data_IF_525261669328
#
_entry.id   IF_525261669328
#
_cell.length_a   1.000
_cell.length_b   1.000
_cell.length_c   1.000
_cell.angle_alpha   90.00
_cell.angle_beta   90.00
_cell.angle_gamma   90.00
#
_symmetry.space_group_name_H-M   'P 1'
#
loop_
_entity.id
_entity.type
_entity.pdbx_description
1 polymer ?
#
# COMPACT_ATOMS: atom_id res chain seq x y z
N UNK A 1 2.04 24.07 -40.07
CA UNK A 1 2.06 22.71 -39.33
C UNK A 1 2.67 22.57 -38.16
N UNK A 2 2.20 21.67 -37.18
CA UNK A 2 2.79 21.14 -35.78
C UNK A 2 3.48 20.31 -36.04
N UNK A 3 4.79 20.13 -35.28
CA UNK A 3 5.15 19.10 -36.03
C UNK A 3 5.67 18.33 -34.52
N UNK A 4 5.36 17.00 -34.14
CA UNK A 4 5.42 16.26 -33.12
C UNK A 4 6.90 15.84 -33.58
N UNK A 5 7.97 15.79 -32.46
CA UNK A 5 9.28 15.36 -32.43
C UNK A 5 9.52 14.20 -31.45
N UNK A 6 9.66 12.69 -31.75
CA UNK A 6 9.85 11.66 -30.92
C UNK A 6 11.34 11.08 -30.96
N UNK A 7 11.66 11.40 -30.13
CA UNK A 7 13.42 9.89 -30.39
C UNK A 7 13.43 8.78 -29.47
N UNK A 8 13.96 7.89 -30.09
CA UNK A 8 14.29 6.51 -29.25
C UNK A 8 15.10 6.29 -28.39
N UNK A 9 14.98 5.76 -27.32
CA UNK A 9 15.82 4.92 -27.18
C UNK A 9 17.13 5.39 -25.83
N UNK A 10 16.75 5.93 -24.98
CA UNK A 10 18.05 6.41 -23.96
C UNK A 10 16.94 6.63 -22.76
N UNK A 11 17.55 5.38 -21.72
CA UNK A 11 17.22 5.60 -20.10
C UNK A 11 17.69 6.69 -19.63
N UNK A 12 16.58 7.39 -19.11
CA UNK A 12 16.77 9.00 -18.29
C UNK A 12 17.09 10.08 -19.50
N UNK A 13 16.50 10.33 -20.80
CA UNK A 13 17.07 11.32 -21.58
C UNK A 13 16.90 12.57 -21.05
N UNK A 14 18.20 13.74 -21.69
CA UNK A 14 18.58 14.70 -20.84
C UNK A 14 18.25 15.91 -22.24
N UNK A 15 18.35 17.35 -21.81
CA UNK A 15 18.72 18.54 -22.39
C UNK A 15 19.58 18.38 -23.65
N UNK A 16 20.59 17.31 -23.80
CA UNK A 16 21.62 17.44 -24.87
C UNK A 16 20.86 16.26 -25.59
N UNK A 17 20.38 15.45 -25.07
CA UNK A 17 19.50 14.20 -25.63
C UNK A 17 18.17 14.43 -26.66
N UNK A 18 17.61 15.60 -25.89
CA UNK A 18 16.20 16.30 -26.88
C UNK A 18 16.33 17.76 -27.02
N UNK A 19 16.61 18.08 -28.03
CA UNK A 19 17.31 19.21 -28.40
C UNK A 19 16.03 20.66 -28.38
N UNK A 20 14.87 20.09 -28.44
CA UNK A 20 13.58 20.96 -28.63
C UNK A 20 12.94 20.87 -28.04
N UNK A 21 12.68 22.31 -27.26
CA UNK A 21 11.18 22.35 -26.55
C UNK A 21 9.73 21.37 -26.92
N UNK A 22 9.13 20.55 -25.99
CA UNK A 22 8.04 19.57 -26.93
C UNK A 22 8.59 18.48 -27.37
N UNK A 23 9.64 18.14 -27.21
CA UNK A 23 10.46 17.01 -28.30
C UNK A 23 9.91 15.68 -27.06
N UNK A 24 9.29 14.81 -27.31
CA UNK A 24 9.29 13.61 -26.38
C UNK A 24 10.83 12.62 -26.71
N UNK A 25 10.78 11.28 -25.96
CA UNK A 25 11.34 10.53 -26.14
C UNK A 25 10.96 9.58 -25.24
N UNK A 26 10.86 8.10 -26.07
CA UNK A 26 10.34 7.00 -25.04
C UNK A 26 11.78 6.46 -24.37
N UNK A 27 11.86 6.03 -23.46
CA UNK A 27 12.59 5.02 -22.67
C UNK A 27 11.81 3.49 -22.88
N UNK A 28 12.46 2.75 -23.51
CA UNK A 28 12.10 1.36 -23.55
C UNK A 28 11.96 0.31 -22.66
N UNK A 29 13.30 0.70 -22.07
CA UNK A 29 13.54 -0.24 -20.95
C UNK A 29 13.06 -0.12 -19.83
N UNK A 30 12.32 1.19 -19.61
CA UNK A 30 11.51 1.70 -18.14
C UNK A 30 9.62 2.26 -18.20
N UNK A 31 9.59 1.44 -19.66
CA UNK A 31 8.15 2.09 -20.59
C UNK A 31 7.90 3.46 -19.57
N UNK A 32 8.50 3.97 -20.03
CA UNK A 32 8.46 5.70 -19.88
C UNK A 32 8.32 6.94 -21.01
N UNK A 33 8.00 7.88 -21.45
CA UNK A 33 7.35 8.87 -21.62
C UNK A 33 8.24 9.30 -21.31
N UNK A 34 9.12 11.02 -21.97
CA UNK A 34 9.27 11.69 -21.12
C UNK A 34 9.19 13.19 -21.97
N UNK A 35 9.36 14.10 -21.53
CA UNK A 35 8.95 15.63 -22.70
C UNK A 35 10.08 16.46 -21.99
N UNK A 36 10.83 17.34 -23.38
CA UNK A 36 11.58 18.40 -22.83
C UNK A 36 10.38 19.32 -22.53
N UNK A 37 10.65 20.36 -21.31
CA UNK A 37 10.45 21.77 -21.12
C UNK A 37 11.54 22.38 -22.30
N UNK A 38 11.84 24.34 -21.52
CA UNK A 38 12.71 25.19 -21.80
C UNK A 38 14.26 24.79 -20.97
N UNK A 39 14.28 24.42 -20.21
CA UNK A 39 15.32 23.96 -18.68
C UNK A 39 15.68 22.51 -18.60
N UNK A 40 14.89 21.85 -18.60
CA UNK A 40 14.65 19.88 -18.38
C UNK A 40 14.06 18.97 -18.97
N UNK A 41 14.24 17.62 -18.68
CA UNK A 41 13.37 16.96 -19.73
C UNK A 41 12.67 16.33 -18.19
N UNK A 42 11.02 15.94 -18.46
CA UNK A 42 10.17 15.25 -17.29
C UNK A 42 9.84 14.24 -17.53
N UNK A 43 9.48 13.42 -16.95
CA UNK A 43 8.68 12.28 -17.27
C UNK A 43 7.11 12.46 -17.23
N UNK A 44 6.55 12.23 -18.39
CA UNK A 44 5.23 12.13 -19.09
C UNK A 44 4.82 11.07 -18.50
N UNK A 45 3.82 11.37 -17.70
CA UNK A 45 2.78 10.54 -16.99
C UNK A 45 3.20 9.41 -15.59
N UNK A 46 2.79 9.02 -15.20
CA UNK A 46 3.37 8.53 -13.71
C UNK A 46 3.74 9.60 -12.60
N UNK A 47 2.67 10.17 -11.94
CA UNK A 47 2.88 10.56 -10.47
C UNK A 47 3.24 9.20 -9.51
N UNK A 48 2.92 8.23 -9.64
CA UNK A 48 3.12 6.51 -8.69
C UNK A 48 4.13 5.63 -9.66
N UNK A 49 5.11 5.69 -8.95
CA UNK A 49 5.64 4.43 -9.71
C UNK A 49 5.64 2.87 -8.64
N UNK A 50 5.48 2.04 -9.27
CA UNK A 50 5.22 1.17 -8.63
C UNK A 50 6.64 0.11 -8.21
N UNK A 51 6.97 -0.35 -7.29
CA UNK A 51 8.44 -0.47 -6.37
C UNK A 51 7.98 -1.97 -5.65
N UNK A 52 6.72 -2.36 -5.80
CA UNK A 52 6.80 -3.11 -4.97
C UNK A 52 5.41 -4.24 -6.21
N UNK A 53 5.71 -5.05 -5.89
CA UNK A 53 4.58 -6.43 -5.85
C UNK A 53 4.64 -7.88 -5.90
N UNK A 54 3.45 -8.33 -5.58
CA UNK A 54 3.64 -9.61 -5.08
C UNK A 54 2.15 -10.42 -5.17
N UNK A 55 1.89 -11.12 -6.30
CA UNK A 55 0.70 -12.02 -5.40
C UNK A 55 1.06 -13.52 -5.64
N UNK A 56 0.60 -14.19 -4.71
CA UNK A 56 0.27 -15.95 -4.71
C UNK A 56 -0.36 -16.17 -3.43
N UNK A 57 -0.22 -17.92 -3.04
CA UNK A 57 -0.64 -18.79 -2.11
C UNK A 57 -0.29 -18.69 -1.12
N UNK A 58 -0.95 -17.93 0.08
CA UNK A 58 -0.19 -17.61 1.12
C UNK A 58 -0.62 -16.83 2.11
N UNK A 59 -0.79 -16.89 3.52
CA UNK A 59 -1.61 -15.59 4.39
C UNK A 59 -1.28 -14.40 4.91
N UNK A 60 0.44 -14.87 4.77
CA UNK A 60 1.20 -13.53 5.26
C UNK A 60 2.03 -13.56 4.03
N UNK A 61 2.50 -11.60 4.50
CA UNK A 61 3.57 -11.57 2.98
C UNK A 61 4.64 -10.25 3.73
N UNK A 62 5.47 -10.92 3.50
CA UNK A 62 6.98 -9.54 3.83
C UNK A 62 7.47 -8.94 2.72
N UNK A 63 6.76 -7.44 2.46
CA UNK A 63 7.03 -6.92 1.63
C UNK A 63 9.03 -6.12 1.86
N UNK A 64 9.76 -6.71 1.34
CA UNK A 64 11.34 -6.35 1.50
C UNK A 64 11.89 -4.72 0.87
N UNK A 65 11.36 -3.91 1.08
CA UNK A 65 11.37 -2.31 0.60
C UNK A 65 12.42 -1.33 1.66
N UNK A 66 13.30 -0.67 1.15
CA UNK A 66 13.65 0.50 1.71
C UNK A 66 12.87 2.05 1.57
N UNK A 67 12.17 2.49 2.21
CA UNK A 67 11.58 3.45 2.36
C UNK A 67 11.74 4.52 2.69
N UNK A 68 12.59 5.21 1.43
CA UNK A 68 13.15 6.44 1.35
C UNK A 68 11.86 8.33 1.69
N UNK A 69 12.70 8.67 2.32
CA UNK A 69 11.86 9.88 3.26
C UNK A 69 11.29 10.84 2.29
N UNK A 70 12.27 10.95 0.75
CA UNK A 70 11.79 11.52 0.08
C UNK A 70 10.58 11.07 -0.59
N UNK A 71 9.83 10.33 -0.69
CA UNK A 71 8.78 9.33 -1.04
C UNK A 71 7.39 9.69 -0.05
N UNK A 72 6.29 9.58 -0.38
CA UNK A 72 4.78 9.12 0.06
C UNK A 72 4.67 7.38 -0.60
N UNK A 73 4.38 6.54 -0.04
CA UNK A 73 4.24 5.53 -0.57
C UNK A 73 2.28 4.61 -0.21
N UNK A 74 1.99 4.93 -1.29
CA UNK A 74 0.52 3.80 -1.68
C UNK A 74 1.13 2.85 -1.56
N UNK A 75 0.13 1.73 -0.32
CA UNK A 75 0.21 0.54 -0.26
C UNK A 75 -1.78 -0.39 -0.57
N UNK A 76 -1.60 -1.06 -1.44
CA UNK A 76 -3.00 -1.93 -1.94
C UNK A 76 -2.63 -3.42 -1.61
N UNK A 77 -3.54 -3.78 -1.04
CA UNK A 77 -3.26 -5.43 -0.51
C UNK A 77 -5.05 -6.19 -0.69
N UNK A 78 -4.94 -7.01 -1.62
CA UNK A 78 -6.16 -8.32 -1.70
C UNK A 78 -6.06 -9.19 -0.90
N UNK A 79 -6.09 -9.19 0.30
CA UNK A 79 -6.50 -11.16 0.81
C UNK A 79 -7.63 -11.65 0.83
N UNK A 80 -7.78 -12.92 0.23
CA UNK A 80 -9.23 -13.83 0.40
C UNK A 80 -8.77 -15.14 0.40
N UNK A 81 -9.76 -15.62 1.58
CA UNK A 81 -9.96 -17.04 1.65
C UNK A 81 -10.56 -17.89 0.44
N UNK A 82 -10.32 -18.98 0.44
CA UNK A 82 -11.40 -19.99 -0.36
C UNK A 82 -12.50 -20.73 0.66
N UNK A 83 -13.83 -21.39 0.12
CA UNK A 83 -14.75 -21.76 0.54
C UNK A 83 -15.49 -21.33 1.68
N UNK A 84 -16.12 -22.49 3.19
CA UNK A 84 -17.35 -21.76 3.56
C UNK A 84 -16.65 -21.82 4.93
N UNK A 85 -15.70 -21.97 5.55
CA UNK A 85 -14.91 -21.73 7.17
C UNK A 85 -14.73 -20.14 7.21
N UNK A 86 -15.51 -19.81 8.74
CA UNK A 86 -15.46 -18.07 8.82
C UNK A 86 -14.37 -18.43 9.82
N UNK A 87 -13.61 -16.99 9.21
CA UNK A 87 -12.23 -16.44 9.55
C UNK A 87 -12.88 -15.00 10.48
N UNK A 88 -12.80 -15.08 11.84
CA UNK A 88 -13.16 -13.76 12.54
C UNK A 88 -11.63 -13.12 13.03
N UNK A 89 -10.58 -13.18 12.36
CA UNK A 89 -9.20 -12.75 12.57
C UNK A 89 -9.08 -10.90 11.79
N UNK A 90 -8.47 -10.51 12.92
CA UNK A 90 -8.00 -9.21 12.37
C UNK A 90 -7.15 -9.08 11.66
N UNK A 91 -6.71 -7.68 11.30
CA UNK A 91 -5.38 -7.85 10.11
C UNK A 91 -4.41 -6.97 11.07
N UNK A 92 -3.45 -7.43 11.00
CA UNK A 92 -1.58 -7.64 11.96
C UNK A 92 -0.54 -7.15 10.95
N UNK A 93 -0.45 -5.83 11.23
CA UNK A 93 0.58 -5.22 10.22
C UNK A 93 1.50 -4.82 11.06
N UNK A 94 3.03 -5.05 10.87
CA UNK A 94 4.34 -5.16 11.41
C UNK A 94 5.09 -4.51 10.64
N UNK A 95 5.72 -2.72 11.01
CA UNK A 95 6.63 -2.49 10.14
C UNK A 95 8.12 -2.63 10.51
N UNK A 96 8.88 -3.03 10.26
CA UNK A 96 10.41 -3.90 10.14
C UNK A 96 11.40 -2.61 9.82
N UNK A 97 12.34 -3.04 10.75
CA UNK A 97 13.78 -2.49 9.72
C UNK A 97 14.52 -3.26 8.69
N UNK A 98 15.10 -3.19 8.09
CA UNK A 98 15.92 -4.36 7.26
C UNK A 98 16.17 -5.51 7.61
N UNK A 99 16.79 -5.16 8.83
CA UNK A 99 16.98 -6.68 9.55
C UNK A 99 15.39 -7.67 10.29
N UNK A 100 14.37 -6.89 10.21
CA UNK A 100 13.20 -7.68 10.05
C UNK A 100 12.95 -7.55 11.71
N UNK A 101 13.80 -6.79 12.45
CA UNK A 101 13.32 -6.32 13.97
C UNK A 101 11.85 -5.54 13.89
N UNK A 102 11.02 -5.57 14.70
CA UNK A 102 9.54 -4.76 14.55
C UNK A 102 10.32 -3.22 15.13
N UNK A 103 9.38 -2.42 14.53
CA UNK A 103 9.68 -0.84 14.72
C UNK A 103 8.40 -0.80 15.89
N UNK A 104 8.54 0.05 16.97
CA UNK A 104 7.63 0.46 17.61
C UNK A 104 6.65 1.56 17.19
N UNK A 105 5.46 1.52 18.03
CA UNK A 105 4.49 3.15 17.54
C UNK A 105 3.24 3.14 18.27
N UNK A 106 2.22 3.23 17.33
CA UNK A 106 1.32 3.54 18.30
C UNK A 106 0.14 3.11 17.09
N UNK A 107 -0.96 3.25 17.25
CA UNK A 107 -2.41 2.91 16.04
C UNK A 107 -3.26 3.96 16.89
N UNK A 108 -4.39 4.03 16.35
CA UNK A 108 -5.99 3.75 16.47
C UNK A 108 -6.84 3.40 14.89
N UNK A 109 -7.51 2.40 15.64
CA UNK A 109 -8.86 2.34 14.26
C UNK A 109 -10.10 2.37 14.74
N UNK A 110 -11.24 2.91 14.12
CA UNK A 110 -12.27 2.66 14.06
C UNK A 110 -12.69 2.08 13.15
N UNK A 111 -14.13 1.07 13.89
CA UNK A 111 -14.65 0.05 12.17
C UNK A 111 -16.19 0.06 12.72
N UNK A 112 -17.04 -0.41 11.68
CA UNK A 112 -18.14 -0.81 12.23
C UNK A 112 -18.41 -1.65 11.05
N UNK A 113 -19.70 -2.68 11.34
CA UNK A 113 -20.02 -3.68 10.12
C UNK A 113 -21.53 -3.99 10.12
N UNK A 114 -22.03 -4.55 9.27
CA UNK A 114 -23.64 -4.67 9.16
C UNK A 114 -24.29 -5.20 9.78
N UNK A 115 -23.89 -5.60 11.29
CA UNK A 115 -24.68 -6.17 12.76
C UNK A 115 -24.80 -5.54 13.71
N UNK A 116 -23.29 -4.45 13.79
CA UNK A 116 -23.24 -3.85 15.28
C UNK A 116 -23.54 -2.42 15.03
N UNK A 117 -24.65 -1.76 15.72
CA UNK A 117 -25.11 -0.55 15.28
C UNK A 117 -24.44 0.67 16.11
N UNK A 118 -23.02 0.52 16.42
CA UNK A 118 -22.45 1.31 17.09
C UNK A 118 -20.78 1.10 16.52
N UNK A 119 -20.50 2.38 16.26
CA UNK A 119 -18.80 2.69 15.74
C UNK A 119 -18.00 2.41 16.76
N UNK A 120 -17.41 0.60 16.76
CA UNK A 120 -15.99 0.57 17.73
C UNK A 120 -14.92 1.14 17.85
N UNK A 121 -14.09 1.67 18.84
CA UNK A 121 -13.29 2.09 18.54
C UNK A 121 -11.28 1.21 19.05
N UNK A 122 -10.24 1.12 18.68
CA UNK A 122 -9.49 0.29 19.28
C UNK A 122 -8.31 0.92 18.87
N UNK A 123 -7.00 1.05 20.06
CA UNK A 123 -5.55 1.74 20.14
C UNK A 123 -4.65 1.36 21.35
N UNK A 124 -3.64 1.20 20.94
CA UNK A 124 -2.63 1.05 20.86
C UNK A 124 -1.64 2.07 21.26
N UNK A 125 -0.25 2.11 22.46
CA UNK A 125 0.05 2.69 22.51
C UNK A 125 1.94 1.61 22.25
N UNK A 126 3.07 2.49 22.29
CA UNK A 126 4.39 1.49 22.34
C UNK A 126 4.47 0.17 22.09
N UNK A 127 3.58 -0.33 21.09
CA UNK A 127 3.21 -1.66 20.26
C UNK A 127 4.29 -1.91 19.15
N UNK A 128 4.73 -2.99 18.94
CA UNK A 128 5.28 -3.58 17.49
C UNK A 128 3.90 -4.32 16.53
N UNK A 129 2.64 -4.53 16.94
CA UNK A 129 2.09 -4.98 16.63
C UNK A 129 0.30 -3.95 15.83
N UNK A 130 0.39 -3.65 14.92
CA UNK A 130 -0.25 -2.39 14.52
C UNK A 130 -1.77 -3.24 13.82
N UNK A 131 -2.73 -3.07 14.82
CA UNK A 131 -3.88 -3.90 14.42
C UNK A 131 -4.86 -3.11 13.89
N UNK A 132 -5.76 -3.50 12.63
CA UNK A 132 -6.85 -3.12 11.69
C UNK A 132 -8.08 -4.44 12.11
N UNK A 133 -8.83 -3.99 13.20
CA UNK A 133 -9.79 -4.68 13.24
C UNK A 133 -10.79 -4.95 11.98
N UNK A 134 -10.54 -5.58 11.16
CA UNK A 134 -11.51 -5.57 10.20
C UNK A 134 -11.98 -7.23 9.93
N UNK A 135 -12.15 -7.75 10.79
CA UNK A 135 -13.01 -9.23 11.01
C UNK A 135 -14.08 -9.27 10.77
N UNK A 136 -14.59 -10.13 10.04
CA UNK A 136 -15.64 -10.58 9.23
C UNK A 136 -17.30 -10.65 9.95
N UNK A 137 -17.97 -10.14 9.81
CA UNK A 137 -18.98 -9.84 11.02
C UNK A 137 -19.99 -10.95 10.86
N UNK A 138 -19.61 -12.18 10.49
CA UNK A 138 -20.38 -13.26 10.50
C UNK A 138 -22.11 -13.19 10.76
N UNK A 139 -22.69 -11.87 10.01
CA UNK A 139 -24.25 -12.37 9.70
C UNK A 139 -24.94 -12.82 8.22
N UNK A 140 -23.72 -13.65 8.07
CA UNK A 140 -24.11 -14.57 6.41
C UNK A 140 -23.88 -15.76 6.60
N UNK A 141 -24.51 -17.34 6.16
CA UNK A 141 -23.41 -18.10 5.64
C UNK A 141 -22.97 -17.82 5.07
N UNK A 142 -20.87 -18.73 4.99
CA UNK A 142 -20.32 -18.24 4.01
C UNK A 142 -20.97 -19.10 2.79
N UNK A 143 -20.25 -19.24 1.13
CA UNK A 143 -20.52 -19.97 0.47
C UNK A 143 -19.09 -20.19 -0.49
N UNK A 144 -18.18 -19.34 -0.30
CA UNK A 144 -17.12 -19.23 -1.39
C UNK A 144 -15.72 -18.25 -0.65
N UNK A 145 -16.23 -17.49 0.43
CA UNK A 145 -14.68 -16.72 1.12
C UNK A 145 -15.05 -15.65 1.82
N UNK A 146 -14.20 -15.07 2.16
CA UNK A 146 -13.76 -14.11 2.74
C UNK A 146 -12.98 -13.50 1.98
N UNK A 147 -13.25 -11.93 1.58
CA UNK A 147 -12.20 -10.97 0.76
C UNK A 147 -12.14 -10.07 2.13
N UNK A 148 -10.73 -9.24 2.04
CA UNK A 148 -10.06 -8.27 2.57
C UNK A 148 -9.64 -7.56 1.49
N UNK A 149 -9.57 -5.79 1.47
CA UNK A 149 -9.41 -4.96 1.01
C UNK A 149 -8.58 -3.96 1.77
N UNK A 150 -7.40 -3.63 1.80
CA UNK A 150 -6.56 -3.11 2.82
C UNK A 150 -5.91 -1.95 1.82
N UNK A 151 -5.66 -0.60 1.77
CA UNK A 151 -5.62 0.61 1.15
C UNK A 151 -5.27 1.64 2.04
N UNK A 152 -3.98 1.90 2.63
CA UNK A 152 -3.15 2.95 3.09
C UNK A 152 -1.48 3.60 2.41
N UNK A 153 -1.95 4.65 2.94
CA UNK A 153 -0.66 5.51 2.76
C UNK A 153 0.45 5.26 3.84
N UNK A 154 1.76 5.65 3.61
CA UNK A 154 2.75 6.29 4.15
C UNK A 154 3.62 6.71 3.99
N UNK A 155 3.68 7.61 4.73
CA UNK A 155 4.26 9.16 4.85
C UNK A 155 4.88 9.33 6.11
N UNK A 156 6.47 10.20 5.30
CA UNK A 156 7.14 10.27 6.72
C UNK A 156 7.54 11.98 6.89
N UNK A 157 7.32 11.89 8.43
CA UNK A 157 7.08 12.71 9.32
C UNK A 157 8.62 13.97 9.63
N UNK A 158 8.43 15.08 9.53
CA UNK A 158 9.45 15.83 9.76
C UNK A 158 10.34 15.86 11.28
N UNK A 159 11.18 15.91 11.81
CA UNK A 159 11.34 16.51 13.48
C UNK A 159 11.65 18.04 13.07
N UNK A 160 13.10 18.16 12.70
CA UNK A 160 13.80 19.47 12.99
C UNK A 160 14.14 20.12 11.12
N UNK A 161 14.20 19.65 10.17
CA UNK A 161 14.21 19.66 8.45
C UNK A 161 13.86 18.26 7.99
N UNK A 162 13.42 19.26 7.03
CA UNK A 162 13.01 18.20 5.25
C UNK A 162 13.67 16.68 5.04
N UNK A 163 15.14 16.49 5.96
CA UNK A 163 15.99 15.51 5.88
C UNK A 163 15.91 14.80 7.50
N UNK A 164 15.48 15.00 8.05
CA UNK A 164 15.31 14.55 9.55
C UNK A 164 13.49 13.65 9.47
N UNK A 165 13.93 12.97 9.18
CA UNK A 165 12.86 11.82 9.27
C UNK A 165 13.30 10.89 10.67
N UNK A 166 12.47 11.17 11.38
CA UNK A 166 12.37 9.92 12.81
C UNK A 166 10.96 9.46 12.89
N UNK A 167 9.68 9.46 12.14
CA UNK A 167 8.33 9.02 12.40
C UNK A 167 7.87 8.91 11.22
N UNK A 168 7.48 7.77 10.85
CA UNK A 168 6.37 7.69 9.85
C UNK A 168 4.92 7.84 10.39
N UNK A 169 4.01 8.58 9.64
CA UNK A 169 2.34 7.68 9.45
C UNK A 169 1.74 7.51 8.61
N UNK A 170 1.18 6.46 8.93
CA UNK A 170 0.33 5.55 7.81
C UNK A 170 -1.17 5.51 7.81
N UNK A 171 -2.05 5.64 7.24
CA UNK A 171 -3.70 5.90 7.48
C UNK A 171 -4.24 5.06 6.09
N UNK A 172 -5.06 4.96 6.15
CA UNK A 172 -5.78 4.21 5.49
C UNK A 172 -7.62 3.88 6.26
N UNK A 173 -7.65 2.64 4.91
CA UNK A 173 -9.29 2.01 4.65
C UNK A 173 -9.05 0.46 4.54
N UNK A 174 -9.61 -0.21 5.68
CA UNK A 174 -9.92 -1.96 5.18
C UNK A 174 -11.31 -2.01 5.28
N UNK A 175 -11.43 -2.88 4.23
CA UNK A 175 -13.13 -3.30 3.84
C UNK A 175 -13.03 -5.10 4.30
N UNK A 176 -13.82 -5.79 4.84
CA UNK A 176 -13.58 -6.57 4.79
C UNK A 176 -15.61 -7.33 4.23
N UNK A 177 -15.57 -8.50 3.31
CA UNK A 177 -16.70 -8.56 2.71
C UNK A 177 -16.70 -10.46 2.41
N UNK A 178 -17.33 -11.07 2.18
CA UNK A 178 -17.07 -12.33 1.70
C UNK A 178 -17.28 -12.32 -0.11
N UNK A 179 -16.67 -12.94 -0.59
CA UNK A 179 -16.79 -13.16 -1.79
C UNK A 179 -18.07 -13.97 -2.85
N UNK A 180 -18.22 -13.24 -3.60
CA UNK A 180 -19.43 -13.90 -5.09
C UNK A 180 -20.11 -14.28 -4.46
N UNK A 181 -20.82 -13.25 -2.88
CA UNK A 181 -22.22 -13.64 -2.63
C UNK A 181 -23.23 -12.15 -2.72
N UNK A 182 -24.42 -12.57 -3.32
CA UNK A 182 -25.45 -11.43 -3.52
C UNK A 182 -25.72 -10.70 -1.98
N UNK A 183 -25.55 -11.51 -1.01
CA UNK A 183 -26.00 -10.90 0.82
C UNK A 183 -25.09 -10.78 1.32
N UNK A 184 -23.56 -10.06 0.65
CA UNK A 184 -22.55 -9.91 1.26
C UNK A 184 -22.44 -9.01 2.63
N UNK A 185 -22.05 -9.40 3.38
CA UNK A 185 -21.80 -8.72 4.63
C UNK A 185 -20.53 -7.73 4.56
N UNK A 186 -20.36 -6.50 5.45
CA UNK A 186 -19.55 -5.89 5.20
C UNK A 186 -18.81 -5.50 6.56
N UNK A 187 -17.46 -5.22 6.87
CA UNK A 187 -16.92 -4.72 8.12
C UNK A 187 -16.38 -3.46 7.56
N UNK A 188 -16.25 -2.06 8.02
CA UNK A 188 -15.61 -1.25 7.56
C UNK A 188 -14.09 -0.36 8.17
N UNK A 189 -13.29 -0.08 8.37
CA UNK A 189 -12.45 0.24 9.23
C UNK A 189 -11.52 1.55 8.46
N UNK A 190 -11.46 2.81 9.68
CA UNK A 190 -10.75 3.61 9.17
C UNK A 190 -9.37 3.41 10.50
N UNK A 191 -7.82 3.60 9.91
CA UNK A 191 -7.06 3.01 10.91
C UNK A 191 -6.34 3.97 10.45
N UNK A 192 -5.28 4.74 11.58
CA UNK A 192 -3.93 5.59 11.43
C UNK A 192 -2.87 4.78 12.43
N UNK A 193 -2.01 4.94 11.91
CA UNK A 193 -0.35 4.25 12.51
C UNK A 193 0.31 5.26 13.21
N UNK A 194 0.78 5.37 13.95
CA UNK A 194 2.51 5.71 13.66
C UNK A 194 3.98 5.28 14.37
N UNK A 195 4.81 5.49 13.52
CA UNK A 195 5.71 4.27 13.58
C UNK A 195 6.98 5.28 14.13
N UNK A 196 8.13 5.00 14.83
CA UNK A 196 9.44 5.34 15.06
C UNK A 196 10.22 4.61 14.43
N UNK A 197 11.25 4.56 13.43
CA UNK A 197 12.58 4.29 12.91
C UNK A 197 12.30 4.28 11.38
N UNK A 198 13.27 3.47 11.22
CA UNK A 198 13.75 3.55 9.64
C UNK A 198 13.04 2.20 8.93
N UNK A 199 12.14 2.40 8.24
CA UNK A 199 11.05 1.16 7.73
C UNK A 199 11.77 0.53 6.85
N UNK A 200 12.33 -0.78 6.57
CA UNK A 200 12.96 -1.55 5.80
C UNK A 200 12.40 -2.88 5.73
N UNK A 201 11.34 -3.13 5.91
CA UNK A 201 9.92 -4.14 5.65
C UNK A 201 8.78 -4.04 6.20
N UNK A 202 7.74 -4.12 5.49
CA UNK A 202 6.33 -4.18 5.58
C UNK A 202 5.91 -5.59 5.59
N UNK A 203 5.65 -6.32 6.97
CA UNK A 203 5.20 -7.65 7.14
C UNK A 203 3.52 -7.22 7.35
N UNK A 204 2.37 -7.51 6.56
CA UNK A 204 1.18 -7.91 6.62
C UNK A 204 0.47 -9.61 6.98
N UNK A 205 -0.13 -9.31 7.50
CA UNK A 205 -0.99 -10.66 8.15
C UNK A 205 -2.65 -9.93 7.91
N UNK A 206 -2.93 -10.52 6.94
CA UNK A 206 -4.50 -10.45 6.28
C UNK A 206 -5.51 -10.96 8.15
N UNK A 207 -5.01 -11.67 8.87
CA UNK A 207 -5.73 -12.82 9.91
C UNK A 207 -6.23 -13.86 9.10
N UNK A 208 -6.30 -14.01 7.57
CA UNK A 208 -7.32 -15.07 6.91
C UNK A 208 -6.32 -16.16 6.78
N UNK A 209 -6.58 -17.44 7.79
CA UNK A 209 -5.59 -18.51 7.80
C UNK A 209 -6.57 -19.39 7.56
N UNK A 210 -7.30 -19.91 6.84
CA UNK A 210 -8.05 -21.24 6.78
C UNK A 210 -7.83 -22.41 6.08
N UNK A 211 -6.46 -22.68 5.65
CA UNK A 211 -6.04 -23.39 4.96
C UNK A 211 -6.43 -23.96 4.06
N UNK A 212 -7.05 -23.13 2.72
CA UNK A 212 -7.34 -23.28 1.58
C UNK A 212 -7.32 -21.94 1.00
N UNK A 213 -6.92 -22.61 -0.76
CA UNK A 213 -5.90 -21.22 -0.46
C UNK A 213 -5.97 -20.14 -0.18
N UNK A 214 -5.16 -19.63 1.04
CA UNK A 214 -5.80 -18.36 1.23
C UNK A 214 -4.20 -17.41 -0.08
N UNK A 215 -5.29 -16.66 -0.51
CA UNK A 215 -4.59 -15.60 -1.42
C UNK A 215 -4.09 -14.60 -1.07
N UNK A 216 -2.80 -13.65 -1.10
CA UNK A 216 -2.89 -12.24 -0.86
C UNK A 216 -2.24 -11.89 -2.55
N UNK A 217 -2.26 -10.19 -2.38
CA UNK A 217 -1.87 -9.94 -3.70
C UNK A 217 -1.27 -8.50 -2.57
N UNK A 218 -0.50 -7.88 -3.09
CA UNK A 218 0.19 -6.92 -2.32
C UNK A 218 0.71 -6.19 -3.56
N UNK A 219 0.59 -4.56 -3.64
CA UNK A 219 1.14 -4.06 -4.69
C UNK A 219 1.68 -2.56 -3.70
N UNK A 220 2.88 -2.12 -3.64
CA UNK A 220 3.31 -0.53 -3.22
C UNK A 220 3.75 0.46 -4.43
N UNK A 221 3.17 1.84 -4.29
CA UNK A 221 3.54 2.34 -5.37
C UNK A 221 4.34 3.66 -4.85
N UNK A 222 5.16 4.29 -5.31
CA UNK A 222 5.86 5.43 -4.43
C UNK A 222 5.23 6.35 -5.45
N UNK A 223 5.02 8.09 -4.74
CA UNK A 223 5.59 9.32 -5.39
C UNK A 223 6.78 10.20 -4.54
N UNK A 224 7.43 11.07 -5.66
CA UNK A 224 7.92 11.74 -5.11
C UNK A 224 7.37 13.03 -4.03
N UNK A 225 7.70 13.51 -3.21
CA UNK A 225 7.11 14.27 -2.42
C UNK A 225 6.90 15.59 -2.90
N UNK A 226 8.16 16.32 -3.51
CA UNK A 226 8.55 17.40 -4.51
C UNK A 226 8.47 17.20 -5.53
#
# INVERSE_FOLDING_TARGET
MAILRVKRGTTKPSTANLSYVGELAFDYTNNALYARNSTSVVKVGGELELVYAYEGITYTHSATLVFDPAYIYKVHVVATTQGTSVDSSSTLIYYRTSGLSNLIGSYVATYSNDVVSTITKTSARSTSSFTIPDAHSSSVTLTSGISKVIDFEISPTFALSLNDTQQWLAYGKAITSVTGQGNATLTMVDFAHTINGTIGNLYINPGLNLGSPDLISVTIYRTLRK
#
